data_IF_381982867759
#
_entry.id   IF_381982867759
#
_cell.length_a   1.000
_cell.length_b   1.000
_cell.length_c   1.000
_cell.angle_alpha   90.00
_cell.angle_beta   90.00
_cell.angle_gamma   90.00
#
_symmetry.space_group_name_H-M   'P 1'
#
loop_
_entity.id
_entity.type
_entity.pdbx_description
1 polymer ?
#
# COMPACT_ATOMS: atom_id res chain seq x y z
N UNK A 1 3.45 29.68 28.71
CA UNK A 1 4.54 29.24 28.50
C UNK A 1 5.12 28.06 27.90
N UNK A 2 5.76 28.44 26.50
CA UNK A 2 5.94 26.98 25.39
C UNK A 2 7.71 26.99 25.88
N UNK A 3 7.54 25.53 26.16
CA UNK A 3 9.23 25.34 25.76
C UNK A 3 9.69 24.57 24.37
N UNK A 4 10.50 25.33 23.86
CA UNK A 4 11.24 25.01 22.88
C UNK A 4 11.62 23.38 22.60
N UNK A 5 11.87 22.69 21.60
CA UNK A 5 12.52 22.01 21.22
C UNK A 5 12.79 20.74 21.85
N UNK A 6 11.72 19.76 21.74
CA UNK A 6 11.97 18.59 21.97
C UNK A 6 10.56 17.63 20.98
N UNK A 7 11.17 17.69 19.77
CA UNK A 7 9.86 16.61 19.32
C UNK A 7 10.02 15.42 19.99
N UNK A 8 8.73 14.64 19.87
CA UNK A 8 8.72 13.11 21.13
C UNK A 8 9.22 12.58 19.84
N UNK A 9 10.33 11.56 20.14
CA UNK A 9 10.60 10.55 19.27
C UNK A 9 12.22 10.69 17.93
N UNK A 10 12.28 11.82 17.92
CA UNK A 10 13.73 12.03 17.23
C UNK A 10 14.75 12.03 18.06
N UNK A 11 15.64 11.01 17.48
CA UNK A 11 17.07 10.92 18.97
C UNK A 11 17.61 12.20 18.77
N UNK A 12 17.75 12.51 19.99
CA UNK A 12 18.82 13.89 20.19
C UNK A 12 20.26 13.01 19.47
N UNK A 13 20.61 14.73 18.92
CA UNK A 13 21.63 14.42 18.57
C UNK A 13 22.87 14.25 19.15
N UNK A 14 22.71 12.93 20.12
CA UNK A 14 24.04 12.44 20.79
C UNK A 14 25.29 11.79 19.90
N UNK A 15 25.43 12.46 18.83
CA UNK A 15 26.63 12.06 18.69
C UNK A 15 28.10 12.35 18.79
N UNK A 16 28.17 13.36 20.20
CA UNK A 16 29.01 13.93 20.69
C UNK A 16 29.28 12.89 21.76
N UNK A 17 30.11 12.17 21.73
CA UNK A 17 30.82 11.51 22.81
C UNK A 17 30.33 10.17 23.51
N UNK A 18 30.27 9.22 22.60
CA UNK A 18 29.97 7.82 22.84
C UNK A 18 31.82 7.33 23.60
N UNK A 19 32.12 7.06 24.11
CA UNK A 19 33.66 6.82 24.81
C UNK A 19 33.84 5.51 24.08
N UNK A 20 35.46 5.50 23.33
CA UNK A 20 35.91 4.13 23.17
C UNK A 20 35.57 2.87 24.39
N UNK A 21 35.25 2.01 23.51
CA UNK A 21 34.84 0.64 24.09
C UNK A 21 35.95 0.41 25.13
N UNK A 22 36.16 -0.03 26.12
CA UNK A 22 36.98 0.04 27.40
C UNK A 22 37.23 -1.55 27.06
N UNK A 23 38.51 -2.18 27.04
CA UNK A 23 39.16 -3.34 26.76
C UNK A 23 38.04 -4.25 27.70
N UNK A 24 37.79 -3.37 29.48
CA UNK A 24 37.32 -4.20 30.68
C UNK A 24 35.62 -4.06 30.10
N UNK A 25 35.49 -3.69 28.70
CA UNK A 25 33.61 -4.11 28.87
C UNK A 25 33.36 -5.00 28.83
N UNK A 26 32.06 -5.04 29.86
CA UNK A 26 31.09 -6.18 30.33
C UNK A 26 30.76 -6.69 29.40
N UNK A 27 30.21 -6.05 28.41
CA UNK A 27 29.38 -6.39 27.36
C UNK A 27 29.78 -7.53 26.47
N UNK A 28 31.64 -6.77 26.36
CA UNK A 28 32.81 -7.91 25.47
C UNK A 28 32.89 -9.38 26.34
N UNK A 29 33.17 -9.46 27.65
CA UNK A 29 32.86 -9.97 28.56
C UNK A 29 31.67 -10.94 28.68
N UNK A 30 30.37 -10.20 28.68
CA UNK A 30 29.43 -11.03 28.29
C UNK A 30 29.07 -11.94 26.65
N UNK A 31 29.64 -10.86 26.17
CA UNK A 31 30.03 -12.06 24.87
C UNK A 31 30.98 -12.62 24.20
N UNK A 32 31.70 -13.25 25.33
CA UNK A 32 32.64 -14.55 25.46
C UNK A 32 31.53 -15.32 26.20
N UNK A 33 30.47 -15.22 26.70
CA UNK A 33 29.78 -16.26 28.18
C UNK A 33 28.82 -16.92 27.09
N UNK A 34 28.52 -15.73 26.17
CA UNK A 34 26.53 -16.19 26.13
C UNK A 34 26.79 -17.21 24.59
N UNK A 35 26.17 -18.29 24.55
CA UNK A 35 26.24 -19.16 23.40
C UNK A 35 25.96 -18.49 22.25
N UNK A 36 26.65 -18.82 21.34
CA UNK A 36 26.20 -18.68 19.46
C UNK A 36 24.83 -18.73 19.41
N UNK A 37 24.04 -19.40 20.06
CA UNK A 37 22.82 -19.74 19.56
C UNK A 37 22.16 -18.88 19.62
N UNK A 38 22.45 -17.83 21.30
CA UNK A 38 21.55 -17.04 21.67
C UNK A 38 21.87 -15.93 21.16
N UNK A 39 23.16 -15.31 20.97
CA UNK A 39 23.48 -14.14 20.28
C UNK A 39 22.70 -14.40 18.84
N UNK A 40 22.93 -15.44 18.06
CA UNK A 40 22.30 -15.37 16.73
C UNK A 40 20.58 -15.21 16.72
N UNK A 41 19.82 -15.54 18.01
CA UNK A 41 18.56 -15.58 18.00
C UNK A 41 18.29 -13.98 18.69
N UNK A 42 19.12 -13.06 19.14
CA UNK A 42 18.72 -12.11 19.88
C UNK A 42 19.36 -11.06 18.63
N UNK A 43 20.32 -11.61 17.37
CA UNK A 43 20.29 -10.61 16.68
C UNK A 43 19.53 -10.81 15.10
N UNK A 44 18.97 -11.62 15.54
CA UNK A 44 17.32 -11.53 14.62
C UNK A 44 16.80 -10.74 14.83
N UNK A 45 15.98 -10.37 15.29
CA UNK A 45 15.02 -8.92 15.92
C UNK A 45 15.50 -7.71 15.41
N UNK A 46 17.27 -7.66 15.99
CA UNK A 46 17.73 -6.45 15.50
C UNK A 46 17.99 -6.49 14.46
N UNK A 47 18.62 -7.52 13.51
CA UNK A 47 18.58 -7.45 12.17
C UNK A 47 16.86 -6.94 11.43
N UNK A 48 16.29 -7.37 11.83
CA UNK A 48 14.82 -7.31 11.17
C UNK A 48 14.29 -5.76 11.54
N UNK A 49 14.73 -5.23 12.64
CA UNK A 49 14.34 -3.89 13.06
C UNK A 49 15.13 -3.07 12.41
N UNK A 50 16.76 -3.01 11.89
CA UNK A 50 17.31 -1.85 11.21
C UNK A 50 16.36 -2.45 9.79
N UNK A 51 16.49 -3.69 9.21
CA UNK A 51 15.59 -3.46 8.25
C UNK A 51 14.79 -3.12 7.53
N UNK A 52 13.66 -3.18 8.58
CA UNK A 52 12.05 -2.39 8.72
C UNK A 52 12.64 -0.63 8.94
N UNK A 53 13.32 -0.14 9.07
CA UNK A 53 13.76 1.32 9.05
C UNK A 53 14.51 1.36 8.22
N UNK A 54 15.30 0.62 7.58
CA UNK A 54 15.48 1.03 6.13
C UNK A 54 14.57 1.07 5.29
N UNK A 55 13.58 0.07 5.18
CA UNK A 55 12.28 -0.08 4.32
C UNK A 55 11.10 1.31 4.49
N UNK A 56 11.56 1.59 5.88
CA UNK A 56 10.30 2.58 6.16
C UNK A 56 10.64 4.07 5.91
N UNK A 57 12.03 3.84 5.65
CA UNK A 57 12.68 5.61 5.59
C UNK A 57 12.86 5.75 4.04
N UNK A 58 12.98 4.07 2.93
CA UNK A 58 13.01 4.34 1.38
C UNK A 58 12.01 5.22 1.14
N UNK A 59 11.98 5.91 0.32
CA UNK A 59 10.95 6.59 -0.74
C UNK A 59 10.08 5.80 -1.38
N UNK A 60 8.83 6.04 -0.52
CA UNK A 60 7.36 5.30 -0.96
C UNK A 60 7.40 4.04 0.00
N UNK A 61 8.43 3.68 0.65
CA UNK A 61 8.47 2.52 1.47
C UNK A 61 7.13 2.42 2.91
N UNK A 62 7.37 3.66 3.59
CA UNK A 62 6.35 3.74 4.49
C UNK A 62 4.86 3.47 3.83
N UNK A 63 4.58 4.24 2.74
CA UNK A 63 2.87 4.02 2.52
C UNK A 63 2.51 2.81 1.70
N UNK A 64 3.76 2.02 0.95
CA UNK A 64 3.87 0.66 0.73
C UNK A 64 3.64 -0.05 1.72
N UNK A 65 4.25 -0.22 3.18
CA UNK A 65 4.45 -0.86 4.04
C UNK A 65 3.03 -0.61 4.93
N UNK A 66 2.49 0.26 5.24
CA UNK A 66 1.23 0.50 5.65
C UNK A 66 0.30 0.47 5.10
N UNK A 67 0.09 0.29 3.25
CA UNK A 67 -0.68 -0.63 2.88
C UNK A 67 -0.94 -1.61 2.56
N UNK A 68 0.38 -2.70 2.47
CA UNK A 68 -0.01 -4.33 2.34
C UNK A 68 0.24 -4.85 3.85
N UNK A 69 1.08 -4.25 4.79
CA UNK A 69 0.33 -4.12 6.17
C UNK A 69 -1.12 -4.33 6.44
N UNK A 70 -2.16 -3.51 6.07
CA UNK A 70 -3.34 -3.00 6.85
C UNK A 70 -4.41 -3.62 5.67
N UNK A 71 -3.99 -4.09 4.57
CA UNK A 71 -5.21 -5.39 3.91
C UNK A 71 -4.99 -6.64 4.36
N UNK A 72 -3.59 -7.21 4.59
CA UNK A 72 -3.01 -8.42 5.93
C UNK A 72 -3.82 -8.51 7.02
N UNK A 73 -3.61 -7.03 7.52
CA UNK A 73 -4.62 -7.10 8.38
C UNK A 73 -5.94 -7.39 8.24
N UNK A 74 -6.72 -6.79 7.25
CA UNK A 74 -8.14 -6.58 7.00
C UNK A 74 -8.32 -8.32 6.46
N UNK A 75 -7.33 -9.27 5.78
CA UNK A 75 -7.48 -10.77 5.26
C UNK A 75 -7.18 -11.48 6.15
N UNK A 76 -6.58 -11.42 7.76
CA UNK A 76 -5.97 -12.09 8.67
C UNK A 76 -7.20 -12.15 9.53
N UNK A 77 -7.82 -10.66 9.38
CA UNK A 77 -9.01 -10.68 10.78
C UNK A 77 -10.20 -11.32 9.83
N UNK A 78 -10.45 -10.97 8.62
CA UNK A 78 -11.85 -12.11 7.97
C UNK A 78 -11.38 -13.51 8.08
N UNK A 79 -10.18 -14.50 8.00
CA UNK A 79 -9.74 -15.65 8.23
C UNK A 79 -10.04 -15.83 9.49
N UNK A 80 -9.15 -15.23 10.44
CA UNK A 80 -10.01 -15.44 12.04
C UNK A 80 -10.86 -15.56 12.63
N UNK A 81 -11.45 -14.98 11.66
CA UNK A 81 -13.42 -15.05 11.85
C UNK A 81 -14.18 -16.10 11.50
N UNK A 82 -13.50 -16.25 10.16
CA UNK A 82 -13.93 -17.66 9.55
C UNK A 82 -13.38 -18.92 10.51
N UNK A 83 -12.44 -19.34 10.79
CA UNK A 83 -11.69 -20.28 11.24
C UNK A 83 -11.81 -19.82 12.62
N UNK A 84 -12.54 -19.57 13.54
CA UNK A 84 -13.16 -19.27 14.87
C UNK A 84 -13.83 -20.74 15.65
N UNK A 85 -14.66 -21.17 14.62
CA UNK A 85 -15.31 -22.32 14.55
C UNK A 85 -14.53 -23.56 15.18
N UNK A 86 -13.39 -23.45 13.98
CA UNK A 86 -12.28 -24.68 13.97
C UNK A 86 -11.28 -24.57 15.27
N UNK A 87 -11.05 -23.38 15.40
CA UNK A 87 -10.15 -23.13 16.57
C UNK A 87 -10.52 -23.28 18.24
N UNK A 88 -12.40 -22.94 17.95
CA UNK A 88 -12.52 -23.29 19.39
C UNK A 88 -12.69 -25.04 19.62
N UNK A 89 -12.83 -25.65 18.73
CA UNK A 89 -12.89 -27.26 18.62
C UNK A 89 -11.11 -27.67 18.75
N UNK A 90 -10.37 -26.89 18.62
CA UNK A 90 -9.02 -27.22 18.74
C UNK A 90 -8.44 -27.29 20.42
N UNK A 91 -8.94 -26.16 20.39
CA UNK A 91 -9.11 -25.20 21.88
C UNK A 91 -9.58 -26.08 22.69
N UNK A 92 -11.04 -26.70 22.26
CA UNK A 92 -11.31 -27.85 23.26
C UNK A 92 -10.52 -28.98 23.41
N UNK A 93 -10.07 -29.46 22.37
CA UNK A 93 -9.76 -30.95 22.33
C UNK A 93 -8.48 -30.97 22.55
N UNK A 94 -7.49 -29.55 22.83
CA UNK A 94 -6.50 -29.80 23.04
C UNK A 94 -6.04 -29.27 25.08
N UNK A 95 -7.43 -28.45 25.11
CA UNK A 95 -7.32 -28.01 26.67
C UNK A 95 -8.17 -28.94 27.60
N UNK A 96 -9.03 -29.97 26.61
CA UNK A 96 -10.17 -30.83 27.46
C UNK A 96 -11.11 -30.02 28.29
N UNK A 97 -11.20 -29.00 28.20
CA UNK A 97 -12.17 -27.91 29.07
C UNK A 97 -13.09 -27.48 28.36
N UNK A 98 -14.17 -27.59 28.66
CA UNK A 98 -15.54 -27.41 28.38
C UNK A 98 -15.67 -25.41 28.15
N UNK A 99 -14.68 -24.74 28.79
CA UNK A 99 -15.20 -23.48 28.86
C UNK A 99 -14.31 -22.97 27.68
N UNK A 100 -14.51 -22.43 26.39
CA UNK A 100 -14.60 -21.63 25.36
C UNK A 100 -13.78 -20.09 25.49
N UNK A 101 -12.90 -19.99 26.14
CA UNK A 101 -12.47 -18.46 25.94
C UNK A 101 -12.47 -18.34 24.58
N UNK A 102 -12.99 -18.19 23.80
CA UNK A 102 -12.38 -17.14 22.41
C UNK A 102 -11.38 -16.73 22.22
N UNK A 103 -10.28 -17.14 22.06
CA UNK A 103 -9.48 -15.84 21.56
C UNK A 103 -10.10 -14.54 21.18
N UNK A 104 -10.20 -13.81 21.42
CA UNK A 104 -10.82 -12.33 20.71
C UNK A 104 -9.67 -11.95 19.96
N UNK A 105 -8.44 -12.25 18.74
CA UNK A 105 -8.05 -11.95 18.16
C UNK A 105 -8.48 -11.02 17.29
N UNK A 106 -9.41 -11.21 16.54
CA UNK A 106 -10.25 -10.87 15.24
C UNK A 106 -10.30 -9.26 15.70
N UNK A 107 -10.65 -8.91 17.05
CA UNK A 107 -10.74 -7.99 17.33
C UNK A 107 -9.89 -6.98 17.66
N UNK A 108 -8.28 -7.15 17.75
CA UNK A 108 -7.28 -6.60 17.66
C UNK A 108 -6.75 -6.29 16.45
N UNK A 109 -6.33 -7.34 15.81
CA UNK A 109 -6.14 -7.41 14.37
C UNK A 109 -6.96 -6.12 13.39
N UNK A 110 -8.47 -6.12 13.58
CA UNK A 110 -9.33 -5.30 13.17
C UNK A 110 -9.24 -3.98 13.65
N UNK A 111 -9.12 -3.72 14.83
CA UNK A 111 -8.76 -2.31 15.68
C UNK A 111 -7.63 -1.51 14.96
N UNK A 112 -6.18 -2.44 14.38
CA UNK A 112 -4.90 -2.20 14.00
C UNK A 112 -5.38 -1.87 12.57
N UNK A 113 -5.83 -2.42 11.78
CA UNK A 113 -5.89 -2.50 10.17
C UNK A 113 -6.89 -1.15 10.56
N UNK A 114 -8.21 -0.82 10.99
CA UNK A 114 -8.86 0.30 11.20
C UNK A 114 -7.75 1.39 11.64
N UNK A 115 -7.08 1.80 11.97
CA UNK A 115 -6.16 2.75 12.90
C UNK A 115 -5.41 2.92 11.46
N UNK A 116 -4.46 1.81 10.77
CA UNK A 116 -3.54 2.05 9.77
C UNK A 116 -4.26 2.64 8.69
N UNK A 117 -5.93 2.17 8.26
CA UNK A 117 -6.23 3.08 7.43
C UNK A 117 -6.75 4.26 7.34
N UNK A 118 -7.26 4.57 8.43
CA UNK A 118 -7.46 6.01 9.06
C UNK A 118 -5.50 6.64 8.46
N UNK A 119 -5.01 6.05 9.16
CA UNK A 119 -3.30 6.74 9.07
C UNK A 119 -2.93 7.32 7.50
N UNK A 120 -3.44 5.92 6.56
CA UNK A 120 -3.18 6.13 5.30
C UNK A 120 -4.23 7.25 4.56
N UNK A 121 -5.03 7.14 4.96
CA UNK A 121 -6.48 8.09 4.76
C UNK A 121 -5.56 9.71 5.01
N UNK A 122 -5.27 10.14 6.53
CA UNK A 122 -4.80 11.28 6.56
C UNK A 122 -3.69 11.61 5.60
N UNK A 123 -2.38 10.44 5.68
CA UNK A 123 -1.26 10.82 5.00
C UNK A 123 -1.27 10.98 3.46
N UNK A 124 -2.84 10.48 2.75
CA UNK A 124 -3.47 10.73 1.27
C UNK A 124 -3.17 12.11 1.39
N UNK A 125 -4.03 13.00 2.36
CA UNK A 125 -4.24 14.51 2.45
C UNK A 125 -2.89 15.33 1.59
N UNK A 126 -1.63 14.92 1.93
CA UNK A 126 -0.44 15.22 1.05
C UNK A 126 -0.40 14.79 -0.35
N UNK A 127 -1.28 13.92 -0.90
CA UNK A 127 -1.23 13.11 -2.46
C UNK A 127 -0.98 14.17 -3.36
N UNK A 128 -1.23 15.26 -3.22
CA UNK A 128 -1.80 16.11 -4.55
C UNK A 128 -0.58 16.91 -4.80
N UNK A 129 0.40 17.12 -4.02
CA UNK A 129 1.77 17.39 -3.70
C UNK A 129 2.34 16.82 -5.35
N UNK A 130 2.39 15.28 -4.81
CA UNK A 130 3.20 14.52 -6.18
C UNK A 130 2.67 14.11 -7.43
N UNK A 131 1.16 14.54 -7.23
CA UNK A 131 0.58 14.24 -8.55
C UNK A 131 0.90 15.67 -9.50
N UNK A 132 0.60 16.71 -8.70
CA UNK A 132 1.37 18.09 -9.22
C UNK A 132 2.45 18.10 -10.02
N UNK A 133 3.61 17.54 -8.58
CA UNK A 133 4.75 17.62 -9.41
C UNK A 133 4.45 16.37 -11.09
N UNK A 134 3.94 15.64 -10.82
CA UNK A 134 3.93 14.63 -12.45
C UNK A 134 3.25 15.04 -13.30
N UNK A 135 2.10 16.22 -12.77
CA UNK A 135 1.36 16.74 -14.41
C UNK A 135 2.40 17.94 -14.70
N UNK A 136 2.55 18.56 -14.11
CA UNK A 136 3.96 19.68 -14.59
C UNK A 136 5.09 18.58 -15.83
N UNK A 137 5.10 17.69 -15.03
CA UNK A 137 6.71 16.77 -16.07
C UNK A 137 5.99 16.70 -17.50
N UNK A 138 4.56 15.51 -17.39
CA UNK A 138 3.74 15.29 -18.31
C UNK A 138 3.31 16.84 -19.12
N UNK A 139 3.21 18.12 -18.79
CA UNK A 139 3.01 19.04 -19.70
C UNK A 139 3.99 19.57 -20.29
N UNK A 140 5.36 18.70 -19.87
CA UNK A 140 6.35 19.63 -20.58
C UNK A 140 6.37 18.52 -22.45
N UNK A 141 5.65 18.22 -22.15
CA UNK A 141 4.85 16.94 -23.44
C UNK A 141 5.47 15.86 -24.01
N UNK A 142 5.50 14.85 -24.92
CA UNK A 142 5.94 13.81 -25.15
C UNK A 142 7.37 13.70 -25.87
N UNK A 143 8.37 12.89 -25.00
CA UNK A 143 9.81 12.84 -25.55
C UNK A 143 9.62 12.61 -27.26
N UNK A 144 10.64 12.97 -27.97
CA UNK A 144 10.51 12.58 -29.95
C UNK A 144 11.02 10.98 -29.80
N UNK A 145 10.05 10.25 -30.10
CA UNK A 145 9.77 8.61 -30.24
C UNK A 145 9.19 8.01 -29.26
N UNK A 146 8.35 9.35 -28.59
CA UNK A 146 7.05 8.34 -27.05
C UNK A 146 5.89 8.21 -28.00
N UNK A 147 5.65 7.42 -27.99
CA UNK A 147 3.94 6.97 -28.15
C UNK A 147 3.02 7.30 -27.66
N UNK A 148 2.15 8.40 -28.42
CA UNK A 148 1.32 9.18 -28.23
C UNK A 148 -0.09 8.79 -27.35
N UNK A 149 -0.10 6.93 -27.86
CA UNK A 149 -1.51 6.57 -26.74
C UNK A 149 -0.84 6.78 -25.51
N UNK A 150 0.03 6.19 -24.71
CA UNK A 150 0.81 6.27 -24.16
C UNK A 150 1.10 7.55 -23.13
N UNK A 151 1.75 7.91 -23.79
CA UNK A 151 1.61 9.72 -23.15
C UNK A 151 0.44 10.31 -23.05
N UNK A 152 -1.26 10.29 -23.93
CA UNK A 152 -2.52 10.46 -23.40
C UNK A 152 -2.93 9.97 -22.20
N UNK A 153 -2.53 8.59 -22.26
CA UNK A 153 -3.05 7.47 -21.09
C UNK A 153 -2.53 8.05 -19.84
N UNK A 154 -0.90 8.42 -19.99
CA UNK A 154 -0.55 8.77 -18.63
C UNK A 154 -1.29 10.26 -18.07
N UNK A 155 -0.96 11.33 -18.70
CA UNK A 155 -2.20 12.79 -18.64
C UNK A 155 -3.27 12.35 -18.36
N UNK A 156 -4.31 11.50 -19.11
CA UNK A 156 -5.31 11.23 -18.02
C UNK A 156 -5.53 10.34 -17.08
N UNK A 157 -4.67 9.50 -16.74
CA UNK A 157 -4.50 8.79 -15.10
C UNK A 157 -3.67 9.61 -14.47
N UNK A 158 -2.89 10.94 -14.50
CA UNK A 158 -2.66 11.53 -13.84
C UNK A 158 -4.12 12.69 -13.25
N UNK A 159 -4.70 13.03 -14.28
CA UNK A 159 -5.71 13.71 -14.44
C UNK A 159 -6.82 13.12 -13.41
N UNK A 160 -7.26 11.71 -13.61
CA UNK A 160 -7.96 11.66 -12.54
C UNK A 160 -7.77 11.04 -11.28
N UNK A 161 -6.20 10.69 -11.17
CA UNK A 161 -5.98 10.60 -9.32
C UNK A 161 -5.57 11.85 -9.43
N UNK A 162 -5.55 13.17 -9.71
CA UNK A 162 -5.91 14.49 -9.29
C UNK A 162 -7.21 14.49 -8.47
N UNK A 163 -8.18 14.00 -9.79
CA UNK A 163 -9.88 14.16 -9.23
C UNK A 163 -10.17 13.32 -8.17
N UNK A 164 -9.53 12.20 -7.99
CA UNK A 164 -9.40 10.98 -7.04
C UNK A 164 -9.00 11.85 -5.58
N UNK A 165 -7.90 12.07 -5.62
CA UNK A 165 -7.28 12.52 -4.36
C UNK A 165 -8.02 14.05 -4.20
N UNK A 166 -8.34 14.95 -4.82
CA UNK A 166 -8.72 16.51 -4.61
C UNK A 166 -10.56 16.19 -3.64
N UNK A 167 -10.89 15.35 -4.23
CA UNK A 167 -12.62 15.29 -3.80
C UNK A 167 -12.65 14.14 -2.83
N UNK A 168 -11.56 13.27 -2.69
CA UNK A 168 -11.04 12.67 -1.55
C UNK A 168 -10.97 13.22 -0.23
N UNK A 169 -9.60 14.82 -0.43
CA UNK A 169 -9.48 15.15 0.86
C UNK A 169 -10.56 16.36 0.72
N UNK A 170 -11.43 16.45 0.37
CA UNK A 170 -12.60 17.62 0.52
C UNK A 170 -13.49 17.15 1.34
N UNK A 171 -13.82 15.54 0.78
CA UNK A 171 -14.74 14.57 1.79
C UNK A 171 -14.42 14.59 3.26
N UNK A 172 -13.11 13.68 3.48
CA UNK A 172 -11.99 13.62 4.34
C UNK A 172 -11.99 14.83 5.25
N UNK A 173 -11.15 16.03 5.06
CA UNK A 173 -11.70 17.15 5.69
C UNK A 173 -13.07 17.79 6.18
N UNK A 174 -14.09 17.74 5.38
CA UNK A 174 -15.76 17.79 5.68
C UNK A 174 -16.21 17.30 6.47
N UNK A 175 -16.02 15.86 6.87
CA UNK A 175 -16.17 14.86 7.73
C UNK A 175 -15.40 14.91 9.04
N UNK A 176 -14.24 15.56 9.15
CA UNK A 176 -13.56 15.95 9.99
C UNK A 176 -13.45 17.37 10.78
N UNK A 177 -14.70 17.79 9.77
CA UNK A 177 -14.75 19.54 10.59
C UNK A 177 -13.98 20.85 10.12
N UNK A 178 -12.53 19.99 9.39
CA UNK A 178 -11.82 20.74 9.09
C UNK A 178 -12.21 21.87 7.63
N UNK A 179 -12.95 21.89 6.78
CA UNK A 179 -13.50 22.55 6.16
C UNK A 179 -15.19 22.69 6.41
N UNK A 180 -15.50 23.76 5.82
CA UNK A 180 -16.85 24.09 6.32
C UNK A 180 -17.61 23.61 4.91
N UNK A 181 -18.68 22.84 5.63
CA UNK A 181 -19.85 21.88 5.05
C UNK A 181 -20.33 22.57 3.93
N UNK A 182 -20.28 24.37 3.55
CA UNK A 182 -21.17 25.13 2.83
C UNK A 182 -19.79 25.07 1.34
N UNK A 183 -18.73 24.73 1.87
CA UNK A 183 -18.06 25.00 0.41
C UNK A 183 -17.87 23.28 -0.74
N UNK A 184 -18.51 22.93 0.48
CA UNK A 184 -19.11 21.34 -0.60
C UNK A 184 -20.21 20.98 -0.72
N UNK A 185 -21.52 21.78 -0.47
CA UNK A 185 -22.55 21.54 -0.58
C UNK A 185 -23.17 21.39 -1.24
N UNK A 186 -22.57 21.64 -2.98
CA UNK A 186 -23.08 21.50 -4.19
C UNK A 186 -22.78 20.26 -4.93
N UNK A 187 -21.69 19.44 -3.87
CA UNK A 187 -21.50 17.78 -4.19
C UNK A 187 -22.17 17.30 -3.28
N UNK A 188 -22.82 17.51 -2.14
CA UNK A 188 -23.47 16.65 -1.36
C UNK A 188 -24.71 15.83 -1.84
N UNK A 189 -24.89 14.42 -0.86
CA UNK A 189 -26.57 14.08 -1.42
C UNK A 189 -27.55 15.01 -0.73
N UNK A 190 -28.71 14.82 -1.22
CA UNK A 190 -29.83 15.41 -0.22
C UNK A 190 -29.80 14.72 0.83
N UNK A 191 -30.70 15.56 2.11
CA UNK A 191 -30.75 15.24 3.54
C UNK A 191 -31.70 13.75 3.77
N UNK A 192 -32.55 13.77 2.63
CA UNK A 192 -33.77 12.73 2.09
C UNK A 192 -33.03 11.23 1.64
N UNK A 193 -31.73 11.19 1.25
CA UNK A 193 -31.10 10.58 1.21
C UNK A 193 -30.27 9.42 2.13
N UNK A 194 -30.58 9.77 3.54
CA UNK A 194 -30.58 8.94 4.38
C UNK A 194 -29.18 8.62 4.82
N UNK A 195 -27.84 9.45 3.52
CA UNK A 195 -26.76 8.76 3.90
C UNK A 195 -25.83 10.16 4.46
N UNK A 196 -24.67 9.93 4.18
CA UNK A 196 -23.43 10.69 5.05
C UNK A 196 -23.54 12.37 3.46
N UNK A 197 -24.05 13.45 3.97
CA UNK A 197 -23.70 14.38 3.13
C UNK A 197 -22.72 14.29 1.80
N UNK A 198 -21.49 13.78 2.16
CA UNK A 198 -20.22 13.97 1.70
C UNK A 198 -20.02 12.44 0.97
N UNK A 199 -21.10 11.46 1.11
CA UNK A 199 -21.07 10.15 0.29
C UNK A 199 -20.95 9.86 -1.23
N UNK A 200 -21.95 11.14 -1.73
CA UNK A 200 -21.56 11.40 -3.05
C UNK A 200 -20.13 11.87 -3.82
N UNK A 201 -19.08 12.84 -2.79
CA UNK A 201 -17.91 12.96 -3.24
C UNK A 201 -17.03 11.70 -3.29
N UNK A 202 -17.70 10.98 -2.56
CA UNK A 202 -16.08 9.78 -2.32
C UNK A 202 -16.96 8.94 -3.74
N UNK A 203 -17.80 8.79 -4.13
CA UNK A 203 -18.25 8.49 -4.65
C UNK A 203 -17.94 8.24 -6.15
N UNK A 204 -17.71 9.59 -6.63
CA UNK A 204 -16.86 9.87 -7.53
C UNK A 204 -15.45 10.11 -7.70
N UNK A 205 -14.90 10.30 -6.58
CA UNK A 205 -13.60 10.14 -6.41
C UNK A 205 -13.49 8.52 -6.36
N UNK A 206 -14.02 7.73 -6.05
CA UNK A 206 -13.51 6.33 -6.61
C UNK A 206 -13.98 6.12 -8.19
N UNK A 207 -14.91 6.77 -8.50
CA UNK A 207 -15.09 6.88 -9.71
C UNK A 207 -14.25 7.30 -10.83
N UNK A 208 -13.09 8.08 -10.32
CA UNK A 208 -11.77 8.60 -10.74
C UNK A 208 -10.91 7.80 -10.65
N UNK A 209 -10.81 6.77 -9.22
CA UNK A 209 -9.87 5.76 -9.14
C UNK A 209 -10.13 5.07 -9.71
N UNK A 210 -11.01 4.38 -10.24
CA UNK A 210 -11.38 3.05 -11.08
C UNK A 210 -10.58 3.47 -12.35
N UNK A 211 -11.44 4.98 -13.09
CA UNK A 211 -10.69 5.12 -14.24
C UNK A 211 -9.77 4.92 -14.38
N UNK A 212 -8.58 5.62 -13.40
CA UNK A 212 -7.06 5.85 -13.12
C UNK A 212 -7.03 4.27 -13.07
N UNK A 213 -7.62 3.30 -12.68
CA UNK A 213 -6.90 1.44 -12.51
C UNK A 213 -7.35 1.44 -14.15
N UNK A 214 -8.24 1.95 -14.82
CA UNK A 214 -8.33 1.68 -16.00
C UNK A 214 -7.22 1.66 -16.95
N UNK A 215 -6.73 2.71 -16.80
CA UNK A 215 -5.33 3.41 -17.76
C UNK A 215 -4.28 2.61 -17.82
N UNK A 216 -3.97 1.93 -16.66
CA UNK A 216 -3.31 0.59 -16.21
C UNK A 216 -3.02 -0.23 -17.85
N UNK A 217 -4.25 -0.48 -17.36
CA UNK A 217 -4.84 -1.88 -18.27
C UNK A 217 -4.28 -1.57 -20.38
N UNK A 218 -4.98 -0.17 -20.34
CA UNK A 218 -4.49 0.64 -21.66
C UNK A 218 -3.35 0.42 -21.88
N UNK A 219 -2.22 1.18 -20.71
CA UNK A 219 -1.31 0.90 -21.07
C UNK A 219 -0.23 -0.39 -21.08
N UNK A 220 -0.67 -0.89 -20.32
CA UNK A 220 0.15 -2.71 -20.39
C UNK A 220 -0.58 -3.53 -21.70
N UNK A 221 -1.56 -2.95 -22.21
CA UNK A 221 -1.92 -3.76 -23.50
C UNK A 221 -1.17 -2.81 -24.60
N UNK A 222 -0.71 -1.39 -24.88
CA UNK A 222 -0.32 -0.58 -25.65
C UNK A 222 0.85 -1.57 -25.73
N UNK A 223 1.89 -0.82 -24.37
CA UNK A 223 3.16 -1.61 -24.55
C UNK A 223 3.34 -3.34 -24.78
N UNK A 224 2.23 -4.34 -24.86
CA UNK A 224 2.17 -5.27 -24.98
C UNK A 224 2.02 -5.42 -27.13
N UNK A 225 1.64 -4.58 -27.34
CA UNK A 225 0.95 -4.34 -28.99
C UNK A 225 2.53 -4.07 -29.19
N UNK A 226 3.55 -2.90 -28.93
CA UNK A 226 4.31 -2.26 -29.85
C UNK A 226 5.65 -3.20 -29.38
N UNK A 227 5.35 -4.07 -28.47
CA UNK A 227 6.27 -4.76 -28.08
C UNK A 227 7.05 -6.50 -29.50
N UNK A 228 5.23 -6.67 -29.76
CA UNK A 228 4.94 -7.84 -30.54
C UNK A 228 4.63 -7.15 -31.99
N UNK A 229 5.13 -5.77 -32.26
CA UNK A 229 5.68 -5.15 -33.38
C UNK A 229 7.18 -5.07 -33.62
N UNK A 230 7.64 -4.61 -32.76
CA UNK A 230 9.38 -4.77 -32.70
C UNK A 230 9.69 -6.02 -32.67
N UNK A 231 8.76 -6.97 -32.17
CA UNK A 231 9.38 -8.67 -32.46
C UNK A 231 8.71 -8.80 -34.16
N UNK A 232 7.88 -8.80 -34.43
CA UNK A 232 7.65 -8.76 -36.14
C UNK A 232 8.46 -8.52 -36.82
N UNK A 233 9.07 -7.33 -36.50
CA UNK A 233 10.23 -6.67 -37.55
C UNK A 233 11.72 -7.41 -37.29
N UNK A 234 12.21 -7.89 -36.25
CA UNK A 234 13.41 -8.88 -35.76
C UNK A 234 13.26 -9.64 -37.34
N UNK A 235 14.80 -9.84 -37.87
CA UNK A 235 14.56 -10.78 -38.63
C UNK A 235 14.58 -12.66 -37.51
N UNK A 236 14.23 -13.44 -38.78
CA UNK A 236 14.62 -14.75 -38.32
C UNK A 236 15.56 -15.53 -37.60
N UNK A 237 16.78 -15.01 -37.44
CA UNK A 237 18.13 -15.20 -37.20
C UNK A 237 17.73 -14.53 -35.36
N UNK A 238 16.99 -15.24 -34.75
CA UNK A 238 17.02 -14.21 -33.05
C UNK A 238 18.28 -15.38 -32.22
N UNK A 239 18.88 -14.33 -31.67
CA UNK A 239 20.29 -14.82 -31.21
C UNK A 239 19.55 -15.55 -29.42
N UNK A 240 20.53 -15.86 -28.96
CA UNK A 240 19.89 -16.32 -27.22
C UNK A 240 19.55 -15.12 -26.47
N UNK A 241 20.70 -13.69 -26.63
CA UNK A 241 20.36 -13.40 -25.82
C UNK A 241 18.93 -12.02 -26.26
N UNK A 242 18.43 -12.17 -27.41
CA UNK A 242 17.30 -11.65 -27.45
C UNK A 242 16.07 -12.63 -26.71
N UNK A 243 16.50 -13.90 -26.94
CA UNK A 243 15.30 -14.76 -26.52
C UNK A 243 15.16 -14.39 -25.16
N UNK A 244 16.50 -14.44 -24.11
CA UNK A 244 16.19 -13.83 -23.14
C UNK A 244 15.84 -12.42 -22.44
N UNK A 245 16.01 -11.77 -23.21
CA UNK A 245 15.34 -10.29 -23.04
C UNK A 245 13.90 -10.43 -23.49
N UNK A 246 13.48 -11.07 -24.26
CA UNK A 246 12.21 -11.56 -24.29
C UNK A 246 11.33 -11.70 -23.13
N UNK A 247 12.07 -12.89 -22.89
CA UNK A 247 11.13 -13.74 -21.96
C UNK A 247 10.96 -12.81 -20.56
N UNK A 248 11.98 -11.96 -20.38
CA UNK A 248 12.32 -10.81 -19.22
C UNK A 248 11.37 -9.75 -19.30
N UNK A 249 11.40 -9.60 -20.49
CA UNK A 249 9.56 -8.21 -20.71
C UNK A 249 8.67 -9.21 -20.63
N UNK A 250 8.53 -10.20 -20.97
CA UNK A 250 7.21 -11.10 -20.56
C UNK A 250 6.80 -11.22 -19.30
N UNK A 251 7.79 -11.73 -18.63
CA UNK A 251 7.63 -11.93 -17.12
C UNK A 251 7.57 -10.30 -16.65
N UNK A 252 8.04 -9.38 -17.40
CA UNK A 252 7.82 -8.03 -16.45
C UNK A 252 6.63 -7.61 -16.66
N UNK A 253 5.69 -7.86 -17.96
CA UNK A 253 4.69 -7.37 -18.39
C UNK A 253 3.44 -8.18 -17.55
N UNK A 254 3.84 -9.62 -17.03
CA UNK A 254 3.03 -10.60 -16.33
C UNK A 254 3.09 -10.21 -14.71
N UNK A 255 4.04 -9.31 -14.09
CA UNK A 255 4.28 -9.35 -12.86
C UNK A 255 3.66 -7.27 -12.95
N UNK A 256 4.12 -6.34 -13.64
CA UNK A 256 2.71 -5.52 -13.81
C UNK A 256 1.31 -5.39 -13.87
N UNK A 257 0.96 -6.40 -14.93
CA UNK A 257 -0.86 -6.71 -14.69
C UNK A 257 -1.30 -7.39 -13.38
N UNK A 258 -0.04 -7.98 -12.19
CA UNK A 258 -0.81 -8.29 -11.15
C UNK A 258 -1.48 -7.04 -10.65
N UNK A 259 -0.61 -5.86 -10.23
CA UNK A 259 -1.28 -4.94 -9.51
C UNK A 259 -2.63 -3.99 -10.15
N UNK A 260 -2.71 -3.80 -11.44
CA UNK A 260 -4.28 -3.22 -12.00
C UNK A 260 -5.05 -4.50 -11.75
N UNK A 261 -4.94 -5.93 -11.55
CA UNK A 261 -6.14 -7.05 -11.89
C UNK A 261 -6.65 -7.05 -9.98
N UNK A 262 -5.81 -6.83 -9.11
CA UNK A 262 -5.60 -6.77 -7.60
C UNK A 262 -6.71 -5.34 -7.49
N UNK A 263 -6.16 -4.17 -7.78
CA UNK A 263 -6.83 -2.68 -7.53
C UNK A 263 -8.46 -3.19 -8.22
N UNK A 264 -8.70 -3.81 -9.35
CA UNK A 264 -9.95 -3.90 -10.00
C UNK A 264 -10.80 -3.89 -9.27
N UNK A 265 -11.27 -5.09 -9.12
CA UNK A 265 -12.47 -5.57 -8.43
C UNK A 265 -12.78 -4.68 -7.19
N UNK A 266 -11.66 -4.18 -6.01
CA UNK A 266 -12.20 -3.07 -5.15
C UNK A 266 -12.41 -1.55 -6.08
N UNK A 267 -11.99 -1.37 -6.73
CA UNK A 267 -12.47 -0.20 -7.62
C UNK A 267 -13.30 -0.06 -8.14
N UNK A 268 -14.15 -0.85 -8.54
CA UNK A 268 -15.25 -1.28 -9.10
C UNK A 268 -16.22 -1.37 -7.68
N UNK A 269 -16.21 -2.00 -6.88
CA UNK A 269 -16.51 -2.07 -5.68
C UNK A 269 -17.34 -0.66 -5.26
N UNK A 270 -15.95 0.24 -5.20
CA UNK A 270 -16.06 1.25 -4.61
C UNK A 270 -17.30 2.49 -5.32
N UNK A 271 -16.65 2.21 -7.03
CA UNK A 271 -16.89 2.94 -7.92
C UNK A 271 -18.76 2.87 -8.20
N UNK A 272 -19.65 1.58 -7.81
CA UNK A 272 -20.78 0.96 -8.23
C UNK A 272 -21.31 2.27 -7.13
N UNK A 273 -20.88 2.07 -5.98
CA UNK A 273 -21.75 2.70 -4.99
C UNK A 273 -22.23 1.73 -4.20
N UNK A 274 -23.47 2.41 -3.36
CA UNK A 274 -25.01 1.23 -2.28
C UNK A 274 -25.05 -0.23 -3.36
N UNK A 275 -24.12 -1.08 -2.20
CA UNK A 275 -24.87 -2.53 -2.38
C UNK A 275 -23.17 -2.99 -3.14
N UNK A 276 -22.67 -2.18 -4.00
CA UNK A 276 -21.19 -3.01 -4.50
C UNK A 276 -21.71 -3.97 -5.19
N UNK A 277 -20.37 -4.69 -5.52
CA UNK A 277 -19.91 -5.68 -5.72
C UNK A 277 -20.77 -6.70 -4.86
N UNK A 278 -21.79 -7.93 -5.22
CA UNK A 278 -22.21 -8.71 -4.71
C UNK A 278 -21.41 -9.82 -3.41
N UNK A 279 -22.00 -9.96 -2.90
CA UNK A 279 -20.57 -10.86 -1.69
C UNK A 279 -19.55 -10.26 -1.46
N UNK A 280 -19.49 -8.84 -1.73
CA UNK A 280 -17.86 -8.34 -1.38
C UNK A 280 -17.70 -8.50 0.18
N UNK A 281 -16.89 -8.62 0.78
CA UNK A 281 -16.74 -8.77 2.30
C UNK A 281 -14.88 -8.38 2.54
N UNK A 282 -14.59 -7.88 4.03
CA UNK A 282 -13.27 -7.53 4.75
C UNK A 282 -12.02 -8.32 4.08
N UNK A 283 -12.82 -9.54 3.64
CA UNK A 283 -11.18 -10.92 3.42
C UNK A 283 -11.23 -10.48 1.84
N UNK A 284 -12.40 -9.95 1.02
CA UNK A 284 -12.48 -10.12 -0.56
C UNK A 284 -11.32 -8.58 -0.64
N UNK A 285 -11.52 -7.87 0.05
CA UNK A 285 -10.79 -6.13 0.39
C UNK A 285 -9.54 -6.40 0.76
N UNK A 286 -9.05 -7.21 1.43
CA UNK A 286 -7.54 -7.95 2.26
C UNK A 286 -6.69 -8.37 1.15
N UNK A 287 -7.61 -9.38 0.33
CA UNK A 287 -6.72 -10.16 -0.88
C UNK A 287 -6.57 -9.14 -1.72
N UNK A 288 -7.38 -8.40 -2.06
CA UNK A 288 -7.14 -7.37 -3.16
C UNK A 288 -5.96 -6.29 -2.88
N UNK A 289 -5.81 -5.71 -2.11
CA UNK A 289 -4.98 -4.81 -1.34
C UNK A 289 -3.63 -4.97 -0.94
N UNK A 290 -3.66 -6.59 -0.41
CA UNK A 290 -2.58 -7.25 -0.09
C UNK A 290 -1.86 -7.73 -1.84
N UNK A 291 -2.56 -8.51 -2.56
CA UNK A 291 -1.78 -8.92 -3.50
C UNK A 291 -1.31 -8.09 -4.63
N UNK A 292 -1.92 -6.34 -4.49
CA UNK A 292 -1.52 -5.44 -5.44
C UNK A 292 0.02 -4.66 -4.64
N UNK A 293 0.09 -5.17 -3.79
CA UNK A 293 1.71 -4.77 -2.60
C UNK A 293 2.72 -5.60 -2.29
N UNK A 294 2.13 -6.86 -2.41
CA UNK A 294 3.24 -8.21 -2.50
C UNK A 294 4.52 -7.97 -3.21
N UNK A 295 4.27 -7.69 -4.47
CA UNK A 295 5.57 -7.47 -5.54
C UNK A 295 6.38 -6.39 -4.87
N UNK A 296 5.92 -5.07 -4.82
CA UNK A 296 6.82 -3.96 -4.29
C UNK A 296 7.10 -3.59 -3.24
N UNK A 297 6.02 -4.21 -1.80
CA UNK A 297 7.16 -4.62 -0.83
C UNK A 297 7.99 -5.64 -0.49
N UNK A 298 7.82 -7.01 -1.75
CA UNK A 298 9.20 -7.95 -1.38
C UNK A 298 10.70 -7.63 -2.36
N UNK A 299 10.26 -6.60 -3.32
CA UNK A 299 11.34 -5.96 -3.74
C UNK A 299 11.84 -4.23 -3.14
N UNK A 300 10.99 -4.17 -2.13
CA UNK A 300 11.54 -3.04 -1.75
C UNK A 300 12.62 -3.50 -0.48
N UNK A 301 11.84 -5.21 0.14
CA UNK A 301 12.58 -5.60 1.46
C UNK A 301 14.03 -6.32 1.03
N UNK A 302 14.08 -6.92 0.15
CA UNK A 302 15.10 -7.56 -0.66
C UNK A 302 16.39 -6.47 -0.72
N UNK A 303 16.02 -4.47 -1.15
CA UNK A 303 16.71 -4.03 -1.14
C UNK A 303 17.53 -3.36 0.32
N UNK A 304 16.60 -3.95 1.50
CA UNK A 304 17.10 -3.35 2.87
C UNK A 304 18.27 -4.84 3.37
N UNK A 305 18.93 -5.78 2.45
CA UNK A 305 19.54 -6.75 3.35
C UNK A 305 20.83 -6.05 2.52
#
# INVERSE_FOLDING_TARGET
>A
MSDPTAEPGAPADVSSNIPPASEKSLAAEAQRRVPNKLVAMAATPDRILLRLNKLLAAPGGLSTFLSTFNYTLYLLTYASAKSAPLQAKLYQLFTRSPTTTAVDATTHLAALGGLLSSTRTTLRLFGLFPLYAWLRQLMQGPKPGDDGVLYSTQLTQCLLYITFQFMENVAVLTDAKALPMSWSQRWHLPASSGKAPTANIYLWSYRAWLGGVLCDFVRLFRTAQLERQKRAERSVTTDFATREHDEKADQAWWKEMVVPLSWTPMALHFAIGEGGLPGWNLGAMGACGAFAGLGKIADMWAKTA
#
